data_IF_950827993939
#
_entry.id   IF_950827993939
#
_cell.length_a   1.000
_cell.length_b   1.000
_cell.length_c   1.000
_cell.angle_alpha   90.00
_cell.angle_beta   90.00
_cell.angle_gamma   90.00
#
_symmetry.space_group_name_H-M   'P 1'
#
loop_
_entity.id
_entity.type
_entity.pdbx_description
1 polymer ?
#
# COMPACT_ATOMS: atom_id res chain seq x y z
N UNK A 1 38.59 -1.34 27.15
CA UNK A 1 37.15 -1.05 26.66
C UNK A 1 37.38 -1.39 25.39
N UNK A 2 36.77 -2.90 25.14
CA UNK A 2 37.27 -3.33 23.45
C UNK A 2 36.23 -3.07 22.62
N UNK A 3 36.11 -2.38 21.95
CA UNK A 3 35.77 -2.60 20.62
C UNK A 3 35.28 -3.63 20.77
N UNK A 4 34.06 -4.37 20.31
CA UNK A 4 33.94 -5.34 19.54
C UNK A 4 33.58 -4.96 17.98
N UNK A 5 34.75 -5.32 16.92
CA UNK A 5 34.25 -5.05 15.52
C UNK A 5 33.20 -6.28 15.63
N UNK A 6 32.21 -5.97 15.18
CA UNK A 6 31.09 -6.41 14.42
C UNK A 6 31.15 -7.25 13.33
N UNK A 7 31.08 -8.36 13.28
CA UNK A 7 31.50 -9.28 12.14
C UNK A 7 30.81 -8.44 10.61
N UNK A 8 31.41 -8.56 9.39
CA UNK A 8 31.00 -8.00 8.08
C UNK A 8 29.45 -8.59 8.05
N UNK A 9 29.77 -10.48 8.01
CA UNK A 9 28.69 -11.45 8.15
C UNK A 9 27.18 -10.51 8.74
N UNK A 10 27.32 -10.03 10.20
CA UNK A 10 26.29 -9.59 10.98
C UNK A 10 25.84 -8.47 10.14
N UNK A 11 26.73 -7.42 10.22
CA UNK A 11 26.29 -6.47 9.21
C UNK A 11 25.41 -6.52 7.91
N UNK A 12 26.08 -7.57 6.83
CA UNK A 12 25.39 -8.33 5.71
C UNK A 12 23.97 -8.28 5.75
N UNK A 13 23.62 -9.24 6.79
CA UNK A 13 22.94 -9.80 7.64
C UNK A 13 21.58 -9.27 7.95
N UNK A 14 22.00 -8.06 8.75
CA UNK A 14 20.83 -6.94 9.26
C UNK A 14 20.68 -5.95 7.76
N UNK A 15 21.57 -5.61 7.04
CA UNK A 15 21.39 -4.75 5.47
C UNK A 15 20.62 -6.10 4.48
N UNK A 16 20.32 -6.89 4.71
CA UNK A 16 19.45 -7.82 4.08
C UNK A 16 18.29 -7.81 4.45
N UNK A 17 18.47 -8.30 5.88
CA UNK A 17 16.92 -8.05 6.15
C UNK A 17 16.45 -6.63 6.27
N UNK A 18 16.62 -5.76 6.29
CA UNK A 18 16.10 -4.26 6.14
C UNK A 18 15.58 -4.26 5.11
N UNK A 19 16.42 -4.42 4.05
CA UNK A 19 15.90 -4.79 2.62
C UNK A 19 14.75 -5.57 2.09
N UNK A 20 14.92 -6.23 2.90
CA UNK A 20 13.87 -7.01 2.75
C UNK A 20 12.35 -6.53 3.37
N UNK A 21 12.60 -5.97 4.52
CA UNK A 21 11.42 -4.92 4.69
C UNK A 21 11.16 -4.19 4.42
N UNK A 22 11.69 -3.37 3.75
CA UNK A 22 11.18 -2.09 2.90
C UNK A 22 11.01 -2.37 1.60
N UNK A 23 11.01 -3.57 1.05
CA UNK A 23 10.38 -4.09 -0.26
C UNK A 23 8.95 -4.67 0.08
N UNK A 24 8.85 -5.41 0.92
CA UNK A 24 7.65 -5.73 1.71
C UNK A 24 7.19 -4.34 1.87
N UNK A 25 7.61 -2.78 2.72
CA UNK A 25 7.02 -1.98 3.12
C UNK A 25 6.00 -1.46 1.68
N UNK A 26 7.46 -0.89 0.49
CA UNK A 26 7.07 -0.53 -0.55
C UNK A 26 5.74 -1.20 -1.36
N UNK A 27 6.03 -2.71 -1.56
CA UNK A 27 5.14 -3.33 -2.31
C UNK A 27 3.61 -3.12 -1.22
N UNK A 28 3.58 -3.21 -0.23
CA UNK A 28 2.31 -2.93 0.27
C UNK A 28 1.86 -1.14 0.53
N UNK A 29 2.61 -0.60 0.19
CA UNK A 29 2.43 1.20 -0.16
C UNK A 29 2.10 1.35 -1.47
N UNK A 30 2.53 0.16 -2.75
CA UNK A 30 2.17 0.51 -3.76
C UNK A 30 0.50 -0.16 -3.91
N UNK A 31 0.29 -1.28 -3.35
CA UNK A 31 -1.25 -2.08 -3.35
C UNK A 31 -1.69 -1.21 -2.97
N UNK A 32 -1.70 -0.38 -1.49
CA UNK A 32 -2.69 0.68 -1.07
C UNK A 32 -2.81 1.62 -1.73
N UNK A 33 -1.84 2.63 -2.69
CA UNK A 33 -1.90 3.49 -3.81
C UNK A 33 -3.18 3.16 -4.81
N UNK A 34 -2.84 1.61 -5.46
CA UNK A 34 -3.57 1.19 -6.51
C UNK A 34 -4.84 0.74 -5.68
N UNK A 35 -5.15 0.29 -4.59
CA UNK A 35 -6.35 0.23 -4.00
C UNK A 35 -7.18 1.38 -3.83
N UNK A 36 -6.78 2.69 -3.01
CA UNK A 36 -7.19 3.97 -3.03
C UNK A 36 -7.50 4.54 -4.56
N UNK A 37 -6.23 4.88 -5.99
CA UNK A 37 -7.30 4.75 -6.97
C UNK A 37 -8.35 4.41 -7.37
N UNK A 38 -8.52 2.81 -7.30
CA UNK A 38 -9.53 2.08 -7.71
C UNK A 38 -10.69 3.01 -7.06
N UNK A 39 -11.12 2.96 -5.54
CA UNK A 39 -12.00 3.43 -4.88
C UNK A 39 -12.21 4.37 -5.25
N UNK A 40 -11.57 5.79 -4.98
CA UNK A 40 -11.57 6.81 -5.40
C UNK A 40 -11.25 7.76 -6.76
N UNK A 41 -10.92 7.23 -7.31
CA UNK A 41 -10.43 7.72 -8.81
C UNK A 41 -11.08 7.12 -10.02
N UNK A 42 -11.05 5.56 -10.06
CA UNK A 42 -11.73 4.98 -11.05
C UNK A 42 -13.38 5.22 -11.62
N UNK A 43 -13.47 5.64 -11.77
CA UNK A 43 -14.70 5.90 -12.86
C UNK A 43 -15.38 4.65 -13.52
N UNK A 44 -14.30 3.43 -13.47
CA UNK A 44 -15.27 1.98 -13.90
C UNK A 44 -14.44 2.21 -15.34
N UNK A 45 -13.33 3.02 -15.38
CA UNK A 45 -12.64 2.98 -17.28
C UNK A 45 -11.43 1.96 -17.36
N UNK A 46 -10.70 1.75 -15.81
CA UNK A 46 -9.83 0.80 -16.01
C UNK A 46 -9.82 -0.63 -15.70
N UNK A 47 -11.09 -0.86 -14.03
CA UNK A 47 -11.62 -1.71 -13.79
C UNK A 47 -12.45 -1.90 -14.37
N UNK A 48 -13.01 -2.31 -15.78
CA UNK A 48 -14.67 -2.40 -16.05
C UNK A 48 -15.25 -4.03 -15.57
N UNK A 49 -14.62 -4.90 -15.14
CA UNK A 49 -15.68 -6.11 -14.46
C UNK A 49 -15.76 -5.78 -13.32
N UNK A 50 -14.95 -5.52 -12.50
CA UNK A 50 -14.89 -4.87 -11.03
C UNK A 50 -15.27 -3.50 -10.14
N UNK A 51 -14.94 -2.55 -11.32
CA UNK A 51 -14.69 -1.29 -11.31
C UNK A 51 -16.45 -0.57 -10.98
N UNK A 52 -17.28 -1.24 -11.63
CA UNK A 52 -18.62 -0.50 -11.68
C UNK A 52 -18.93 -0.51 -10.13
N UNK A 53 -18.74 -2.32 -9.87
CA UNK A 53 -19.48 -2.89 -8.55
C UNK A 53 -18.54 -1.86 -7.17
N UNK A 54 -16.69 -1.84 -7.63
CA UNK A 54 -16.13 -0.60 -6.35
C UNK A 54 -16.99 0.45 -6.49
N UNK A 55 -16.86 0.93 -7.45
CA UNK A 55 -17.67 2.43 -7.25
C UNK A 55 -18.78 2.91 -6.94
N UNK A 56 -19.87 1.60 -7.07
CA UNK A 56 -21.41 1.68 -6.62
C UNK A 56 -20.51 1.67 -4.87
N UNK A 57 -20.74 0.35 -4.52
CA UNK A 57 -20.12 0.67 -2.94
C UNK A 57 -19.30 1.30 -2.13
N UNK A 58 -17.75 2.38 -3.15
CA UNK A 58 -17.58 3.39 -2.21
C UNK A 58 -18.53 4.66 -2.38
N UNK A 59 -19.11 5.00 -3.19
CA UNK A 59 -20.45 5.90 -3.46
C UNK A 59 -21.18 5.58 -2.79
N UNK A 60 -21.96 4.48 -1.92
CA UNK A 60 -22.76 4.64 -0.49
C UNK A 60 -22.10 4.33 0.38
N UNK A 61 -20.88 3.83 0.31
CA UNK A 61 -19.91 4.52 1.54
C UNK A 61 -20.08 5.61 1.97
N UNK A 62 -19.56 6.81 0.74
CA UNK A 62 -19.45 7.97 0.88
C UNK A 62 -20.62 8.38 1.67
N UNK A 63 -21.80 7.98 1.22
CA UNK A 63 -23.18 8.70 2.19
C UNK A 63 -23.68 7.91 3.33
N UNK A 64 -23.05 6.84 3.38
CA UNK A 64 -22.99 6.18 4.78
C UNK A 64 -22.06 6.93 6.03
N UNK A 65 -21.16 7.70 5.73
CA UNK A 65 -19.91 8.66 6.29
C UNK A 65 -20.76 9.91 6.14
N UNK A 66 -21.45 10.53 5.32
CA UNK A 66 -21.67 11.57 5.64
C UNK A 66 -21.05 12.70 5.18
N UNK A 67 -20.16 12.06 3.92
CA UNK A 67 -19.07 12.60 2.94
C UNK A 67 -20.18 13.92 2.17
N UNK A 68 -19.37 15.00 1.30
CA UNK A 68 -20.39 15.63 0.86
C UNK A 68 -20.44 14.99 -0.70
N UNK A 69 -21.84 15.02 -1.19
CA UNK A 69 -21.81 14.11 -2.15
C UNK A 69 -21.84 14.96 -3.67
N UNK A 70 -21.60 16.24 -3.71
CA UNK A 70 -21.10 17.26 -5.04
C UNK A 70 -20.20 17.72 -5.13
#
# INVERSE_FOLDING_TARGET
MSLHTAQPTESAAAAATATRDWMIAAAAAIVALIALYAVFLDQGTLISATGDYLHEFAHDGRHLFGAPCH
#
